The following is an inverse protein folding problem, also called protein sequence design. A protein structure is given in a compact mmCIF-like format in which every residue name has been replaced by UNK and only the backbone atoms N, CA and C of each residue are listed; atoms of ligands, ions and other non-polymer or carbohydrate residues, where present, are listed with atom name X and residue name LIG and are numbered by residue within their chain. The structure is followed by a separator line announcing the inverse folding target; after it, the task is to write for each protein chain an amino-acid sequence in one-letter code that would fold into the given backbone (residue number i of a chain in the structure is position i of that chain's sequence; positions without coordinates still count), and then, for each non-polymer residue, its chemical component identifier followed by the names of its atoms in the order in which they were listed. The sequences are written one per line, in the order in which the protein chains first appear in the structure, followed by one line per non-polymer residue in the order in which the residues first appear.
data_IF_080356375502
#
_entry.id   IF_080356375502
#
_cell.length_a   1.000
_cell.length_b   1.000
_cell.length_c   1.000
_cell.angle_alpha   90.00
_cell.angle_beta   90.00
_cell.angle_gamma   90.00
#
_symmetry.space_group_name_H-M   'P 1'
#
loop_
_entity.id
_entity.type
_entity.pdbx_description
1 polymer ?
#
# COMPACT_ATOMS: atom_id res chain seq x y z
N UNK A 1 4.04 30.19 -16.06
CA UNK A 1 3.32 29.76 -15.04
C UNK A 1 3.11 28.31 -15.37
N UNK A 2 3.41 26.78 -15.71
CA UNK A 2 2.35 25.62 -16.23
C UNK A 2 1.58 25.64 -14.79
N UNK A 3 0.41 25.94 -15.98
CA UNK A 3 -0.69 25.16 -15.50
C UNK A 3 -0.62 23.84 -14.77
N UNK A 4 0.24 23.58 -13.72
CA UNK A 4 -0.34 22.12 -13.25
C UNK A 4 -1.15 22.28 -12.38
N UNK A 5 -2.60 21.00 -12.78
CA UNK A 5 -3.70 20.41 -12.68
C UNK A 5 -3.51 20.08 -11.15
N UNK A 6 -3.95 20.25 -10.24
CA UNK A 6 -3.67 19.72 -8.28
C UNK A 6 -4.36 18.37 -8.25
N UNK A 7 -3.34 17.50 -7.54
CA UNK A 7 -3.62 16.02 -7.68
C UNK A 7 -4.50 15.65 -6.27
N UNK A 8 -5.57 15.15 -7.18
CA UNK A 8 -7.24 15.13 -6.09
C UNK A 8 -6.07 13.74 -4.88
N UNK A 9 -6.47 14.24 -3.62
CA UNK A 9 -5.68 13.26 -2.31
C UNK A 9 -6.64 12.44 -2.61
N UNK A 10 -8.39 12.28 -2.69
CA UNK A 10 -9.03 11.10 -2.16
C UNK A 10 -8.69 10.45 -3.25
N UNK A 11 -8.41 10.38 -4.94
CA UNK A 11 -8.21 9.66 -6.38
C UNK A 11 -6.77 9.22 -5.72
N UNK A 12 -5.54 10.27 -5.29
CA UNK A 12 -3.89 9.38 -4.52
C UNK A 12 -4.39 8.16 -3.76
N UNK A 13 -5.13 9.04 -2.97
CA UNK A 13 -5.35 7.88 -1.70
C UNK A 13 -5.57 6.64 -2.33
N UNK A 14 -6.88 6.71 -2.59
CA UNK A 14 -7.46 5.42 -3.33
C UNK A 14 -7.34 4.75 -4.45
N UNK A 15 -5.89 5.25 -5.28
CA UNK A 15 -5.01 4.46 -6.04
C UNK A 15 -3.73 4.07 -5.06
N UNK A 16 -3.11 4.53 -4.26
CA UNK A 16 -2.00 4.01 -3.27
C UNK A 16 -2.71 2.92 -2.76
N UNK A 17 -3.65 2.98 -1.94
CA UNK A 17 -4.55 2.27 -0.90
C UNK A 17 -4.37 0.68 -2.17
N UNK A 18 -4.77 0.80 -3.38
CA UNK A 18 -4.92 -0.58 -4.16
C UNK A 18 -3.87 -1.01 -4.58
N UNK A 19 -3.12 0.25 -5.13
CA UNK A 19 -1.45 -0.64 -5.35
C UNK A 19 -0.98 -1.28 -3.94
N UNK A 20 -1.34 -1.24 -2.89
CA UNK A 20 -0.28 -1.58 -1.55
C UNK A 20 -1.48 -2.75 -1.76
N UNK A 21 -2.62 -2.85 -1.58
CA UNK A 21 -3.48 -4.21 -1.36
C UNK A 21 -3.16 -5.57 -2.53
N UNK A 22 -3.02 -4.45 -3.59
CA UNK A 22 -2.50 -5.41 -4.85
C UNK A 22 -1.17 -6.63 -4.49
N UNK A 23 -0.07 -5.49 -4.03
CA UNK A 23 1.23 -6.14 -4.24
C UNK A 23 1.24 -7.12 -2.80
N UNK A 24 0.62 -6.66 -1.50
CA UNK A 24 -0.03 -7.48 -0.66
C UNK A 24 -0.04 -8.88 -1.00
N UNK A 25 -1.52 -9.13 -1.73
CA UNK A 25 -1.37 -10.18 -1.85
C UNK A 25 -0.72 -10.86 -2.87
N UNK A 26 -0.22 -10.42 -4.06
CA UNK A 26 0.58 -11.12 -4.33
C UNK A 26 1.92 -11.54 -3.63
N UNK A 27 2.66 -10.59 -2.35
CA UNK A 27 3.41 -11.56 -2.02
C UNK A 27 2.94 -12.90 -1.24
N UNK A 28 1.69 -12.71 -1.08
CA UNK A 28 1.02 -14.04 0.06
C UNK A 28 0.56 -14.73 -0.77
N UNK A 29 0.13 -14.40 -2.22
CA UNK A 29 0.67 -15.97 -3.05
C UNK A 29 1.89 -16.36 -3.22
N UNK A 30 3.13 -15.35 -3.70
CA UNK A 30 4.02 -15.89 -3.67
C UNK A 30 4.35 -16.82 -2.41
N UNK A 31 4.49 -16.33 -1.26
CA UNK A 31 5.00 -17.05 0.06
C UNK A 31 4.37 -18.60 -0.18
N UNK A 32 2.97 -18.74 -0.69
CA UNK A 32 2.22 -20.82 -0.33
C UNK A 32 3.47 -20.86 -2.19
N UNK A 33 3.86 -20.50 -2.60
CA UNK A 33 4.61 -21.15 -3.74
C UNK A 33 6.12 -20.92 -4.03
N UNK A 34 6.07 -20.67 -3.15
CA UNK A 34 8.23 -19.91 -2.82
C UNK A 34 8.18 -19.42 -1.47
N UNK A 35 7.89 -20.69 -0.37
CA UNK A 35 8.19 -20.22 0.62
C UNK A 35 9.35 -19.48 1.36
N UNK A 36 10.70 -20.07 0.46
CA UNK A 36 11.81 -19.26 0.75
C UNK A 36 12.14 -17.98 0.57
N UNK A 37 10.96 -17.21 -0.67
CA UNK A 37 11.47 -15.81 -0.58
C UNK A 37 11.30 -14.87 0.45
N UNK A 38 12.47 -14.47 1.17
CA UNK A 38 12.30 -14.13 2.47
C UNK A 38 11.64 -12.37 1.82
N UNK A 39 12.08 -11.99 0.95
CA UNK A 39 11.46 -10.36 0.45
C UNK A 39 10.13 -10.54 0.61
N UNK A 40 9.39 -12.02 0.35
CA UNK A 40 8.01 -11.43 0.23
C UNK A 40 7.04 -11.61 1.52
N UNK A 41 7.75 -12.40 2.50
CA UNK A 41 7.73 -12.70 4.34
C UNK A 41 7.82 -11.16 4.69
N UNK A 42 8.92 -10.44 4.76
CA UNK A 42 9.27 -9.00 4.97
C UNK A 42 8.18 -7.77 4.53
N UNK A 43 7.84 -8.01 3.41
CA UNK A 43 6.46 -7.03 2.94
C UNK A 43 5.54 -7.61 3.30
N UNK A 44 5.12 -8.83 3.82
CA UNK A 44 3.89 -8.94 4.77
C UNK A 44 3.65 -8.67 6.22
N UNK A 45 5.41 -9.03 6.42
CA UNK A 45 5.23 -8.47 8.09
C UNK A 45 4.66 -6.91 8.66
N UNK A 46 4.81 -6.35 7.35
CA UNK A 46 4.81 -4.61 7.21
C UNK A 46 3.16 -4.43 7.94
N UNK A 47 2.76 -5.12 7.08
CA UNK A 47 0.70 -4.64 7.29
C UNK A 47 -0.14 -6.10 8.02
N UNK A 48 0.83 -6.97 8.99
CA UNK A 48 0.30 -8.02 9.79
C UNK A 48 0.83 -8.57 10.82
N UNK A 49 0.68 -8.17 11.49
CA UNK A 49 1.00 -9.15 13.09
C UNK A 49 0.56 -10.80 13.27
N UNK A 50 -0.48 -11.32 12.30
CA UNK A 50 -0.86 -12.18 12.37
C UNK A 50 0.19 -13.32 12.14
N UNK A 51 0.44 -14.76 11.98
CA UNK A 51 0.70 -15.80 12.12
C UNK A 51 0.78 -15.91 10.13
N UNK A 52 2.24 -15.98 9.48
CA UNK A 52 2.28 -15.35 8.25
C UNK A 52 1.42 -16.89 7.43
N UNK A 53 0.85 -16.40 6.35
CA UNK A 53 0.14 -18.11 5.86
C UNK A 53 -1.30 -18.24 6.45
N UNK A 54 -1.66 -17.68 7.82
CA UNK A 54 -3.27 -17.98 8.43
C UNK A 54 -4.51 -17.19 7.66
N UNK A 55 -5.66 -17.30 7.70
CA UNK A 55 -6.70 -16.51 7.01
C UNK A 55 -6.42 -14.76 8.15
N UNK A 56 -6.26 -15.07 9.27
CA UNK A 56 -6.12 -13.77 9.60
C UNK A 56 -5.19 -12.63 9.76
N UNK A 57 -3.87 -13.39 9.12
CA UNK A 57 -2.70 -12.47 8.11
C UNK A 57 -3.39 -11.90 6.80
N UNK A 58 -4.45 -12.98 5.91
CA UNK A 58 -5.06 -12.15 4.99
C UNK A 58 -5.75 -10.84 5.35
N UNK A 59 -6.29 -11.39 6.20
CA UNK A 59 -7.55 -10.19 6.29
C UNK A 59 -7.03 -9.11 6.97
N UNK A 60 -6.27 -8.59 8.25
CA UNK A 60 -5.14 -7.62 8.75
C UNK A 60 -4.51 -7.46 7.38
N UNK A 61 -3.59 -7.62 6.66
CA UNK A 61 -2.87 -7.18 6.00
C UNK A 61 -3.32 -6.59 4.95
N UNK A 62 -4.38 -7.15 4.36
CA UNK A 62 -5.44 -6.05 3.60
C UNK A 62 -6.05 -4.74 3.77
N UNK A 63 -6.50 -5.08 4.98
CA UNK A 63 -7.20 -3.79 5.58
C UNK A 63 -6.26 -2.82 5.89
N UNK A 64 -5.02 -3.32 6.21
CA UNK A 64 -3.75 -2.30 7.13
C UNK A 64 -3.11 -2.14 5.50
N UNK A 65 -3.57 -2.68 4.64
CA UNK A 65 -2.27 -1.79 3.24
C UNK A 65 -3.55 -1.10 2.94
N UNK A 66 -4.81 -1.25 2.59
CA UNK A 66 -5.57 -0.74 2.40
C UNK A 66 -5.59 1.16 3.18
N UNK A 67 -5.70 0.93 4.54
CA UNK A 67 -5.50 2.01 5.47
C UNK A 67 -4.75 2.80 5.17
N UNK A 68 -3.19 2.07 5.07
CA UNK A 68 -2.20 2.90 5.12
C UNK A 68 -2.11 3.23 3.47
N UNK A 69 -2.08 2.53 2.69
CA UNK A 69 -1.79 3.18 1.43
C UNK A 69 -2.72 4.77 1.12
N UNK A 70 -4.07 4.19 2.00
CA UNK A 70 -4.88 5.45 1.48
C UNK A 70 -4.61 6.55 2.50
N UNK A 71 -3.79 6.86 3.61
CA UNK A 71 -2.67 8.22 4.12
C UNK A 71 -1.72 7.72 3.65
N UNK A 72 -1.19 7.31 3.01
CA UNK A 72 0.07 7.74 2.27
C UNK A 72 0.03 8.40 1.27
N UNK A 73 -1.35 8.01 -0.13
CA UNK A 73 -1.22 8.62 -1.20
C UNK A 73 -1.84 9.84 -0.65
N UNK A 74 -2.63 10.46 0.37
CA UNK A 74 -3.83 11.35 0.85
C UNK A 74 -2.00 12.14 1.20
N UNK A 75 -1.18 11.85 1.86
CA UNK A 75 -0.55 12.57 2.07
C UNK A 75 1.22 13.24 1.01
N UNK A 76 1.20 11.94 0.09
CA UNK A 76 2.01 12.39 -1.09
C UNK A 76 1.16 13.49 -2.14
N UNK A 77 -0.21 13.20 -1.94
CA UNK A 77 -0.67 14.46 -2.82
C UNK A 77 -0.84 16.00 -1.94
N UNK A 78 -0.94 15.85 -0.91
CA UNK A 78 -0.67 16.77 -0.15
C UNK A 78 0.88 17.47 -0.41
N UNK A 79 1.37 16.74 -0.09
CA UNK A 79 3.24 17.16 -0.36
C UNK A 79 3.33 17.60 -1.49
N UNK A 80 3.25 17.03 -2.55
CA UNK A 80 3.02 17.29 -4.09
C UNK A 80 2.48 18.54 -4.38
N UNK A 81 1.18 18.65 -4.04
CA UNK A 81 0.80 20.29 -4.51
C UNK A 81 0.94 21.26 -3.81
N UNK A 82 2.29 21.18 -2.44
CA UNK A 82 2.31 22.37 -1.81
C UNK A 82 3.96 22.39 -2.48
N UNK A 83 4.65 21.50 -2.84
CA UNK A 83 5.75 21.70 -3.71
C UNK A 83 5.00 22.14 -5.09
N UNK A 84 4.70 21.67 -5.95
CA UNK A 84 4.18 22.28 -7.71
C UNK A 84 3.70 23.79 -7.50
N UNK A 85 3.41 24.20 -6.13
CA UNK A 85 3.04 26.13 -6.20
C UNK A 85 4.44 26.72 -5.02
N UNK A 86 5.34 26.05 -5.12
CA UNK A 86 6.32 26.82 -4.62
C UNK A 86 7.17 27.16 -5.55
#
# INVERSE_FOLDING_TARGET
MNNVSSLSAVAAGAGVAAALVVIFVLCAIVQVIAPNVQATHAWISLFTSAPIGSAGAWISGILSSAVGGFVAGWVFAFVYNRASKA
#
